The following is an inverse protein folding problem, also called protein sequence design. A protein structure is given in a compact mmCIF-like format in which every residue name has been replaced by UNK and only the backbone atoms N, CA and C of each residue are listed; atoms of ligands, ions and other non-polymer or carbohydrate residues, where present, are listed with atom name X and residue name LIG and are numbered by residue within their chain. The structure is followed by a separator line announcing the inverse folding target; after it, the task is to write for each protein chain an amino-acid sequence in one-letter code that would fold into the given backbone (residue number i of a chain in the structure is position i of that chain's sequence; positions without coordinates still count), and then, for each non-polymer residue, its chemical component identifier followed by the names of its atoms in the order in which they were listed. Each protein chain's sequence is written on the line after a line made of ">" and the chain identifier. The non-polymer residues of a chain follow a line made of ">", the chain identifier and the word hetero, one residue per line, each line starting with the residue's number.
data_IF_415838110393
#
_entry.id   IF_415838110393
#
_cell.length_a   1.000
_cell.length_b   1.000
_cell.length_c   1.000
_cell.angle_alpha   90.00
_cell.angle_beta   90.00
_cell.angle_gamma   90.00
#
_symmetry.space_group_name_H-M   'P 1'
#
loop_
_entity.id
_entity.type
_entity.pdbx_description
1 polymer ?
#
# COMPACT_ATOMS: atom_id res chain seq x y z
N UNK A 1 -15.03 -14.91 -1.36
CA UNK A 1 -14.44 -14.48 -3.30
C UNK A 1 -13.15 -13.72 -3.15
N UNK A 2 -12.30 -13.46 -4.36
CA UNK A 2 -11.10 -13.01 -4.11
C UNK A 2 -11.54 -11.65 -4.56
N UNK A 3 -10.62 -10.90 -3.01
CA UNK A 3 -10.49 -9.28 -2.91
C UNK A 3 -9.21 -8.93 -3.57
N UNK A 4 -9.97 -7.24 -4.23
CA UNK A 4 -8.92 -6.54 -4.66
C UNK A 4 -9.37 -4.88 -4.29
N UNK A 5 -7.98 -4.49 -4.45
CA UNK A 5 -8.02 -3.10 -4.82
C UNK A 5 -7.49 -2.57 -5.52
N UNK A 6 -7.75 -1.14 -5.63
CA UNK A 6 -6.07 -0.36 -6.27
C UNK A 6 -6.12 0.73 -5.56
N UNK A 7 -4.98 1.10 -5.84
CA UNK A 7 -3.65 2.38 -5.13
C UNK A 7 -2.94 2.88 -5.76
N UNK A 8 -2.44 3.84 -5.58
CA UNK A 8 -0.77 4.50 -5.95
C UNK A 8 0.06 4.52 -4.79
N UNK A 9 1.24 4.32 -5.30
CA UNK A 9 2.72 4.11 -4.88
C UNK A 9 3.39 5.25 -4.67
N UNK A 10 3.99 5.74 -3.89
CA UNK A 10 5.17 6.74 -3.70
C UNK A 10 6.41 5.91 -3.83
N UNK A 11 7.38 6.11 -4.02
CA UNK A 11 8.87 5.63 -3.86
C UNK A 11 10.27 6.79 -3.54
N UNK A 12 10.39 6.99 -2.95
CA UNK A 12 11.72 8.47 -2.21
C UNK A 12 13.10 7.65 -2.24
N UNK A 13 13.95 7.55 -3.06
CA UNK A 13 15.14 6.83 -2.64
C UNK A 13 16.11 8.29 -1.86
N UNK A 14 16.49 7.85 -0.62
CA UNK A 14 17.23 8.27 0.79
C UNK A 14 18.46 7.41 0.69
N UNK A 15 19.44 8.16 1.12
CA UNK A 15 20.87 7.58 1.33
C UNK A 15 21.11 6.61 2.28
N UNK A 16 20.18 6.12 3.18
CA UNK A 16 19.84 4.62 3.93
C UNK A 16 18.83 3.78 2.71
N UNK A 17 18.49 3.97 1.56
CA UNK A 17 17.51 3.03 0.59
C UNK A 17 16.51 3.63 0.35
N UNK A 18 15.67 3.09 -0.79
CA UNK A 18 14.11 3.25 -1.15
C UNK A 18 13.23 3.51 0.29
N UNK A 19 12.70 4.64 0.69
CA UNK A 19 11.24 4.34 0.61
C UNK A 19 10.06 4.43 -0.20
N UNK A 20 9.20 3.34 0.47
CA UNK A 20 8.08 3.04 -0.24
C UNK A 20 6.58 3.83 0.61
N UNK A 21 5.89 4.42 -0.39
CA UNK A 21 4.32 5.04 0.29
C UNK A 21 3.38 4.33 -0.66
N UNK A 22 2.34 3.62 -0.25
CA UNK A 22 1.10 3.33 -0.96
C UNK A 22 0.23 3.38 -0.22
N UNK A 23 -1.14 3.89 -0.70
CA UNK A 23 -2.30 4.43 -0.13
C UNK A 23 -3.25 3.45 -1.37
N UNK A 24 -4.22 2.43 -0.49
CA UNK A 24 -5.04 1.60 -1.66
C UNK A 24 -6.38 1.56 -1.01
N UNK A 25 -7.28 1.45 -1.75
CA UNK A 25 -9.16 1.57 -1.20
C UNK A 25 -9.79 -0.03 -1.80
N UNK A 26 -10.26 -1.10 -1.16
CA UNK A 26 -10.52 -2.06 -1.85
C UNK A 26 -12.09 -1.86 -2.92
N UNK A 27 -12.07 -2.15 -3.73
CA UNK A 27 -13.00 -2.66 -4.93
C UNK A 27 -14.05 -3.02 -5.02
N UNK A 28 -13.91 -4.13 -3.74
CA UNK A 28 -14.74 -5.17 -2.96
C UNK A 28 -14.69 -5.59 -1.67
N UNK A 29 -15.33 -4.63 -0.75
CA UNK A 29 -15.49 -4.43 1.00
C UNK A 29 -16.11 -5.34 1.15
N UNK A 30 -16.24 -6.14 2.43
CA UNK A 30 -17.41 -6.71 2.87
C UNK A 30 -17.71 -5.65 3.89
N UNK A 31 -19.18 -5.98 4.42
CA UNK A 31 -19.35 -4.56 5.76
C UNK A 31 -18.43 -4.43 6.63
N UNK A 32 -17.17 -5.35 6.98
CA UNK A 32 -16.27 -5.13 8.53
C UNK A 32 -15.27 -4.45 7.53
N UNK A 33 -14.92 -4.77 6.30
CA UNK A 33 -13.56 -4.18 5.97
C UNK A 33 -13.34 -2.77 5.91
N UNK A 34 -11.79 -2.69 6.02
CA UNK A 34 -11.64 -1.16 5.98
C UNK A 34 -11.51 -0.16 4.79
N UNK A 35 -12.03 0.83 4.57
CA UNK A 35 -12.34 1.58 3.81
C UNK A 35 -11.02 2.11 3.11
N UNK A 36 -10.33 2.13 3.65
CA UNK A 36 -8.81 2.51 2.55
C UNK A 36 -7.23 1.38 3.71
N UNK A 37 -6.49 1.35 3.17
CA UNK A 37 -5.08 0.68 3.49
C UNK A 37 -3.56 1.46 3.36
N UNK A 38 -3.26 1.58 4.11
CA UNK A 38 -1.56 2.78 3.44
C UNK A 38 -0.46 1.33 4.18
N UNK A 39 0.31 1.30 3.29
CA UNK A 39 1.39 0.44 3.61
C UNK A 39 2.84 1.44 3.35
N UNK A 40 4.30 1.13 4.42
CA UNK A 40 5.21 1.60 4.35
C UNK A 40 6.29 1.02 4.48
N UNK A 41 7.26 0.67 3.63
CA UNK A 41 8.29 0.07 3.77
C UNK A 41 9.50 0.73 3.41
N UNK A 42 10.96 0.74 4.13
CA UNK A 42 11.98 1.38 4.06
C UNK A 42 13.08 0.27 4.22
N UNK A 43 13.96 0.29 3.03
CA UNK A 43 14.70 -0.60 2.21
C UNK A 43 14.65 -1.23 1.21
N UNK A 44 15.55 -1.97 0.68
CA UNK A 44 15.13 -2.90 -0.47
C UNK A 44 14.48 -4.37 0.37
N UNK A 45 12.64 -4.15 0.04
CA UNK A 45 12.10 -5.52 0.49
C UNK A 45 12.51 -6.83 0.25
N UNK A 46 13.08 -7.38 0.49
CA UNK A 46 13.40 -9.22 0.03
C UNK A 46 11.96 -10.41 -0.74
#
# INVERSE_FOLDING_TARGET
>A
GMKVGAGVGLRYITPFGPLRIDAAVPLNPDPDDPDFGIYAGIGQAF
#
